data_IF_500245300186
#
_entry.id   IF_500245300186
#
_cell.length_a   1.000
_cell.length_b   1.000
_cell.length_c   1.000
_cell.angle_alpha   90.00
_cell.angle_beta   90.00
_cell.angle_gamma   90.00
#
_symmetry.space_group_name_H-M   'P 1'
#
loop_
_entity.id
_entity.type
_entity.pdbx_description
1 polymer ?
#
# COMPACT_ATOMS: atom_id res chain seq x y z
N UNK A 1 -38.08 -5.77 -60.87
CA UNK A 1 -38.30 -4.98 -60.63
C UNK A 1 -38.45 -4.20 -58.91
N UNK A 2 -36.97 -3.95 -59.15
CA UNK A 2 -37.28 -1.96 -58.49
C UNK A 2 -38.46 -2.09 -57.37
N UNK A 3 -38.31 -1.15 -56.70
CA UNK A 3 -37.16 0.00 -55.57
C UNK A 3 -37.21 0.01 -54.62
N UNK A 4 -35.71 -0.14 -54.23
CA UNK A 4 -35.01 1.07 -54.14
C UNK A 4 -36.28 2.03 -52.84
N UNK A 5 -35.79 1.73 -51.63
CA UNK A 5 -35.95 3.18 -50.75
C UNK A 5 -34.77 3.39 -49.98
N UNK A 6 -33.46 3.89 -50.18
CA UNK A 6 -32.40 4.71 -49.95
C UNK A 6 -33.28 6.22 -49.41
N UNK A 7 -32.97 6.16 -48.01
CA UNK A 7 -32.43 7.21 -47.41
C UNK A 7 -32.91 7.80 -45.91
N UNK A 8 -31.77 7.11 -45.42
CA UNK A 8 -31.94 7.22 -43.82
C UNK A 8 -31.01 7.24 -43.42
N UNK A 9 -29.32 7.66 -44.04
CA UNK A 9 -28.15 7.47 -42.96
C UNK A 9 -28.55 8.79 -42.04
N UNK A 10 -28.23 8.62 -40.63
CA UNK A 10 -28.17 9.07 -39.88
C UNK A 10 -27.34 8.27 -38.49
N UNK A 11 -26.03 8.55 -38.69
CA UNK A 11 -25.02 9.12 -37.27
C UNK A 11 -25.11 7.09 -36.81
N UNK A 12 -23.62 7.43 -37.23
CA UNK A 12 -22.50 6.24 -36.16
C UNK A 12 -22.47 6.74 -35.07
N UNK A 13 -22.85 6.55 -33.93
CA UNK A 13 -22.19 7.52 -32.33
C UNK A 13 -22.90 6.89 -31.01
N UNK A 14 -21.76 6.18 -30.41
CA UNK A 14 -21.76 6.28 -29.02
C UNK A 14 -22.40 4.79 -28.57
N UNK A 15 -21.76 3.79 -29.16
CA UNK A 15 -21.33 2.43 -27.88
C UNK A 15 -20.81 3.27 -26.71
N UNK A 16 -21.80 3.85 -25.70
CA UNK A 16 -21.36 4.14 -24.46
C UNK A 16 -21.77 3.46 -23.13
N UNK A 17 -21.73 2.16 -23.49
CA UNK A 17 -21.83 0.75 -22.59
C UNK A 17 -20.96 -0.05 -22.09
N UNK A 18 -19.59 0.89 -21.70
CA UNK A 18 -18.53 0.58 -20.75
C UNK A 18 -17.87 1.77 -19.87
N UNK A 19 -18.70 2.02 -18.65
CA UNK A 19 -17.98 2.21 -17.51
C UNK A 19 -19.15 2.66 -16.06
N UNK A 20 -19.18 1.24 -15.83
CA UNK A 20 -19.86 1.11 -14.77
C UNK A 20 -18.09 0.46 -14.12
N UNK A 21 -17.49 1.07 -13.70
CA UNK A 21 -15.80 0.44 -13.35
C UNK A 21 -16.86 0.00 -11.94
N UNK A 22 -16.87 -1.21 -11.92
CA UNK A 22 -17.21 -1.77 -10.71
C UNK A 22 -15.60 -1.73 -9.86
N UNK A 23 -16.38 -0.55 -8.53
CA UNK A 23 -15.35 -0.46 -7.33
C UNK A 23 -14.86 -1.75 -6.80
N UNK A 24 -13.48 -1.76 -7.27
CA UNK A 24 -12.60 -2.79 -6.89
C UNK A 24 -12.52 -2.04 -5.57
N UNK A 25 -13.08 -3.21 -4.12
CA UNK A 25 -13.17 -2.86 -2.75
C UNK A 25 -11.80 -3.15 -2.23
N UNK A 26 -10.36 -2.92 -3.16
CA UNK A 26 -9.23 -3.85 -2.88
C UNK A 26 -9.04 -2.59 -1.47
N UNK A 27 -8.38 -3.30 -0.69
CA UNK A 27 -7.80 -2.27 0.56
C UNK A 27 -6.75 -1.44 0.05
N UNK A 28 -7.29 0.14 0.17
CA UNK A 28 -6.52 0.85 -0.47
C UNK A 28 -4.88 0.98 0.23
N UNK A 29 -3.97 1.16 -0.88
CA UNK A 29 -2.73 1.15 -0.12
C UNK A 29 -2.21 1.83 0.45
N UNK A 30 -2.98 2.93 1.21
CA UNK A 30 -3.11 3.82 2.42
C UNK A 30 -3.38 3.46 3.70
N UNK A 31 -4.30 2.61 3.29
CA UNK A 31 -5.25 1.78 4.35
C UNK A 31 -4.01 0.31 4.86
N UNK A 32 -3.15 -0.09 3.84
CA UNK A 32 -2.51 -1.26 4.34
C UNK A 32 -1.20 -0.59 4.29
N UNK A 33 -0.61 0.24 4.07
CA UNK A 33 0.48 0.96 4.47
C UNK A 33 0.01 1.34 6.24
N UNK A 34 -0.43 2.37 6.19
CA UNK A 34 -1.35 2.21 7.91
C UNK A 34 -1.19 0.80 8.85
N UNK A 35 -1.76 -0.31 8.30
CA UNK A 35 -1.85 -1.39 8.68
C UNK A 35 -0.55 -2.17 8.98
N UNK A 36 0.44 -1.68 7.91
CA UNK A 36 1.74 -2.61 8.60
C UNK A 36 2.84 -1.73 9.20
N UNK A 37 2.70 -0.20 9.25
CA UNK A 37 2.87 0.96 10.33
C UNK A 37 2.68 0.68 11.78
N UNK A 38 1.38 0.32 11.84
CA UNK A 38 0.36 -0.19 13.03
C UNK A 38 1.01 -1.17 13.49
N UNK A 39 1.74 -2.42 12.70
CA UNK A 39 2.19 -4.03 13.10
C UNK A 39 3.73 -3.27 13.24
N UNK A 40 4.44 -2.65 13.06
CA UNK A 40 6.24 -2.28 12.82
C UNK A 40 6.23 -1.94 14.25
N UNK A 41 5.26 -0.83 14.57
CA UNK A 41 4.87 0.05 15.88
C UNK A 41 4.82 -1.58 17.33
N UNK A 42 3.80 -1.95 16.68
CA UNK A 42 3.62 -3.47 17.90
C UNK A 42 4.78 -3.95 17.92
N UNK A 43 5.76 -4.35 16.64
CA UNK A 43 7.02 -5.19 17.02
C UNK A 43 7.75 -4.76 17.64
N UNK A 44 8.16 -3.34 17.57
CA UNK A 44 8.73 -2.35 18.77
C UNK A 44 9.22 -2.24 19.53
N UNK A 45 7.48 -2.50 20.24
CA UNK A 45 6.58 -2.11 21.75
C UNK A 45 7.09 -3.84 22.09
N UNK A 46 6.79 -5.09 21.31
CA UNK A 46 6.98 -6.20 22.05
C UNK A 46 8.83 -6.32 22.34
N UNK A 47 9.16 -6.01 20.96
CA UNK A 47 10.63 -6.17 21.39
C UNK A 47 11.40 -5.71 22.56
N UNK A 48 11.27 -3.73 22.93
CA UNK A 48 11.20 -3.29 23.86
C UNK A 48 11.02 -4.16 25.37
N UNK A 49 9.89 -4.29 25.34
CA UNK A 49 9.29 -4.87 26.62
C UNK A 49 10.03 -6.49 26.82
N UNK A 50 10.42 -6.56 25.77
CA UNK A 50 11.16 -8.28 25.82
C UNK A 50 12.24 -7.67 26.11
N UNK A 51 13.50 -6.60 25.62
CA UNK A 51 14.25 -6.52 26.43
C UNK A 51 14.78 -5.77 28.04
N UNK A 52 13.58 -5.41 28.15
CA UNK A 52 13.60 -4.92 29.42
C UNK A 52 13.30 -6.55 30.16
N UNK A 53 12.53 -7.63 30.24
CA UNK A 53 12.36 -8.10 30.72
C UNK A 53 13.79 -9.44 30.77
N UNK A 54 14.77 -9.28 29.76
CA UNK A 54 16.03 -9.66 29.61
C UNK A 54 17.26 -9.04 30.44
N UNK A 55 16.90 -7.76 30.60
CA UNK A 55 17.94 -6.99 31.82
C UNK A 55 17.21 -6.79 33.07
N UNK A 56 16.31 -7.23 33.24
CA UNK A 56 15.55 -7.79 34.79
C UNK A 56 16.14 -9.33 35.08
N UNK A 57 16.85 -9.87 34.32
CA UNK A 57 17.09 -11.45 34.64
C UNK A 57 16.22 -12.40 34.57
N UNK A 58 15.05 -12.11 34.05
CA UNK A 58 13.91 -12.99 34.33
C UNK A 58 13.62 -13.85 32.41
N UNK A 59 14.46 -13.17 31.78
CA UNK A 59 14.23 -13.86 30.20
C UNK A 59 14.76 -15.36 30.08
N UNK A 60 14.08 -15.98 29.93
CA UNK A 60 14.65 -17.23 29.49
C UNK A 60 14.73 -17.98 28.25
N UNK A 61 15.06 -16.92 27.34
CA UNK A 61 15.09 -16.90 25.96
C UNK A 61 15.70 -15.26 24.81
N UNK A 62 16.79 -15.03 25.63
CA UNK A 62 17.68 -14.27 25.69
C UNK A 62 17.70 -14.04 23.57
N UNK A 63 17.61 -15.47 22.84
CA UNK A 63 18.01 -15.40 21.51
C UNK A 63 16.63 -14.93 20.78
N UNK A 64 15.81 -15.30 21.50
CA UNK A 64 14.48 -14.50 20.84
C UNK A 64 14.40 -13.23 20.83
N UNK A 65 14.72 -12.34 21.77
CA UNK A 65 14.88 -11.27 22.30
C UNK A 65 15.67 -10.33 20.89
N UNK A 66 17.01 -11.27 20.72
CA UNK A 66 17.82 -10.83 19.94
C UNK A 66 17.14 -10.46 18.43
N UNK A 67 16.49 -11.56 18.54
CA UNK A 67 16.00 -11.79 17.33
C UNK A 67 14.39 -10.91 16.70
N UNK A 68 14.24 -10.95 17.81
CA UNK A 68 13.11 -9.84 18.18
C UNK A 68 13.32 -8.45 17.40
N UNK A 69 14.76 -7.74 18.27
CA UNK A 69 14.68 -6.60 18.06
C UNK A 69 15.57 -6.39 16.89
N UNK A 70 16.55 -6.94 16.24
CA UNK A 70 17.14 -7.05 14.60
C UNK A 70 15.72 -6.99 13.62
N UNK A 71 14.54 -7.93 14.05
CA UNK A 71 13.42 -7.85 13.31
C UNK A 71 12.54 -6.83 13.32
N UNK A 72 12.58 -6.12 14.39
CA UNK A 72 11.81 -4.20 14.58
C UNK A 72 12.63 -3.50 13.81
N UNK A 73 14.62 -3.88 13.72
CA UNK A 73 15.07 -2.81 13.42
C UNK A 73 15.18 -3.27 11.88
N UNK A 74 15.47 -3.73 11.31
CA UNK A 74 15.15 -4.03 9.78
C UNK A 74 13.93 -3.59 9.57
N UNK A 75 12.69 -3.64 9.84
CA UNK A 75 11.47 -3.42 9.58
C UNK A 75 11.21 -1.62 9.53
N UNK A 76 12.27 -1.20 10.48
CA UNK A 76 12.07 0.52 10.78
C UNK A 76 13.01 0.65 9.43
N UNK A 77 13.76 0.03 9.49
CA UNK A 77 14.51 0.56 8.20
C UNK A 77 14.14 0.72 6.90
N UNK A 78 13.23 -0.58 6.71
CA UNK A 78 12.14 -0.59 5.06
C UNK A 78 11.23 0.61 5.44
N UNK A 79 10.39 1.00 6.61
CA UNK A 79 9.70 1.62 6.19
C UNK A 79 10.13 3.16 6.02
N UNK A 80 11.28 3.53 6.65
CA UNK A 80 11.93 4.48 6.14
C UNK A 80 12.50 4.94 4.94
N UNK A 81 12.77 3.60 4.24
CA UNK A 81 12.74 3.51 3.09
C UNK A 81 11.46 3.79 1.63
N UNK A 82 10.36 2.98 2.25
CA UNK A 82 8.85 3.42 1.87
C UNK A 82 8.36 4.57 1.98
N UNK A 83 8.60 5.18 3.18
CA UNK A 83 8.24 6.77 3.20
C UNK A 83 9.40 7.66 2.41
N UNK A 84 10.42 7.38 2.15
CA UNK A 84 10.97 8.26 1.53
C UNK A 84 11.07 8.29 -0.12
N UNK A 85 10.53 7.06 -0.37
CA UNK A 85 10.38 6.50 -1.81
C UNK A 85 8.42 7.09 -2.03
N UNK A 86 8.14 7.15 -1.38
CA UNK A 86 6.58 7.94 -1.59
C UNK A 86 6.87 9.27 -1.79
N UNK A 87 7.28 9.70 -1.03
CA UNK A 87 7.72 11.19 -0.80
C UNK A 87 8.06 11.50 -2.37
N UNK A 88 9.38 10.93 -2.88
CA UNK A 88 9.74 11.23 -4.22
C UNK A 88 8.41 10.90 -5.15
N UNK A 89 8.16 9.67 -5.07
CA UNK A 89 7.02 9.47 -5.76
C UNK A 89 6.22 10.34 -5.85
N UNK A 90 5.70 11.41 -4.86
CA UNK A 90 4.79 12.40 -4.90
C UNK A 90 5.03 13.82 -5.94
N UNK A 91 6.42 14.10 -5.65
CA UNK A 91 7.62 14.88 -5.92
C UNK A 91 7.69 15.12 -7.19
N UNK A 92 7.86 13.49 -8.14
CA UNK A 92 7.95 13.51 -8.78
C UNK A 92 6.69 13.76 -9.93
N UNK A 93 5.63 13.31 -9.68
CA UNK A 93 4.26 13.29 -10.31
C UNK A 93 4.26 15.16 -10.38
N UNK A 94 4.45 15.65 -9.21
CA UNK A 94 3.89 17.22 -9.49
C UNK A 94 4.98 17.82 -10.31
N UNK A 95 6.34 17.26 -10.46
CA UNK A 95 7.15 17.89 -11.48
C UNK A 95 7.12 17.59 -12.84
N UNK A 96 6.07 16.57 -13.43
CA UNK A 96 5.45 15.83 -14.24
C UNK A 96 4.53 17.24 -14.86
N UNK A 97 3.92 17.58 -13.77
CA UNK A 97 2.64 18.77 -13.96
C UNK A 97 3.06 20.18 -15.00
N UNK A 98 3.83 20.71 -15.20
CA UNK A 98 4.12 21.80 -16.10
C UNK A 98 4.70 21.35 -17.39
#
# INVERSE_FOLDING_TARGET
MTVEALLGVGVIGESSAIHKSAKASGVSFADWLGGEVNQVNQQLAAADSAARTLATGEAENLHQVMIALDKAQLSMSLMVEVRNRLLESYQEVMRMSI
#
